data_IF_600173755438
#
_entry.id   IF_600173755438
#
_cell.length_a   1.000
_cell.length_b   1.000
_cell.length_c   1.000
_cell.angle_alpha   90.00
_cell.angle_beta   90.00
_cell.angle_gamma   90.00
#
_symmetry.space_group_name_H-M   'P 1'
#
loop_
_entity.id
_entity.type
_entity.pdbx_description
1 polymer ?
#
# COMPACT_ATOMS: atom_id res chain seq x y z
N UNK A 1 6.76 -24.80 -6.86
CA UNK A 1 6.96 -23.91 -8.06
C UNK A 1 7.52 -22.88 -7.47
N UNK A 2 8.66 -22.07 -7.56
CA UNK A 2 9.43 -21.20 -7.28
C UNK A 2 8.92 -19.77 -7.75
N UNK A 3 8.11 -19.19 -6.23
CA UNK A 3 8.04 -17.92 -5.99
C UNK A 3 8.43 -16.69 -6.11
N UNK A 4 8.25 -15.84 -6.66
CA UNK A 4 9.27 -14.64 -5.84
C UNK A 4 9.78 -14.40 -4.26
N UNK A 5 8.35 -14.29 -3.51
CA UNK A 5 8.41 -14.28 -2.49
C UNK A 5 7.27 -15.74 -1.40
N UNK A 6 7.29 -15.85 -0.29
CA UNK A 6 6.08 -17.02 -0.27
C UNK A 6 4.95 -17.42 -0.56
N UNK A 7 4.02 -17.81 -0.39
CA UNK A 7 2.57 -17.93 -0.67
C UNK A 7 1.81 -17.07 0.15
N UNK A 8 2.22 -17.29 1.57
CA UNK A 8 1.90 -16.61 3.15
C UNK A 8 2.11 -15.43 2.67
N UNK A 9 3.52 -14.66 2.86
CA UNK A 9 3.32 -13.10 2.62
C UNK A 9 2.70 -12.47 1.44
N UNK A 10 2.09 -13.21 0.13
CA UNK A 10 1.39 -12.86 -0.52
C UNK A 10 -0.14 -12.78 -0.55
N UNK A 11 -0.05 -13.75 0.55
CA UNK A 11 -1.70 -14.04 0.87
C UNK A 11 -1.86 -12.99 2.23
N UNK A 12 -0.93 -12.08 3.04
CA UNK A 12 -0.80 -11.61 3.56
C UNK A 12 -1.31 -10.23 3.36
N UNK A 13 -0.27 -9.93 1.95
CA UNK A 13 -0.14 -8.79 1.43
C UNK A 13 -1.59 -8.45 0.82
N UNK A 14 -1.93 -9.42 0.06
CA UNK A 14 -3.35 -9.14 -0.48
C UNK A 14 -4.76 -9.03 0.77
N UNK A 15 -4.89 -9.44 1.78
CA UNK A 15 -5.48 -9.08 2.58
C UNK A 15 -5.05 -7.97 3.09
N UNK A 16 -3.69 -7.23 3.72
CA UNK A 16 -3.65 -5.86 3.80
C UNK A 16 -4.64 -4.63 2.97
N UNK A 17 -4.22 -4.68 1.15
CA UNK A 17 -4.39 -4.52 0.50
C UNK A 17 -5.81 -4.43 0.30
N UNK A 18 -6.71 -5.32 0.78
CA UNK A 18 -8.16 -5.48 0.64
C UNK A 18 -8.57 -4.25 1.95
N UNK A 19 -7.54 -4.33 3.01
CA UNK A 19 -8.00 -3.28 4.28
C UNK A 19 -7.82 -2.23 3.44
N UNK A 20 -7.02 -1.73 2.94
CA UNK A 20 -6.80 0.07 2.63
C UNK A 20 -7.83 0.32 1.50
N UNK A 21 -8.13 -0.91 0.18
CA UNK A 21 -9.07 -0.84 -0.25
C UNK A 21 -10.37 -0.22 0.20
N UNK A 22 -11.06 -0.74 1.33
CA UNK A 22 -11.93 -1.09 1.78
C UNK A 22 -12.01 0.53 2.23
N UNK A 23 -11.02 0.92 3.40
CA UNK A 23 -10.61 2.55 3.89
C UNK A 23 -10.59 3.35 2.89
N UNK A 24 -9.95 3.25 1.93
CA UNK A 24 -10.44 4.18 0.96
C UNK A 24 -11.86 4.30 -0.24
N UNK A 25 -12.46 3.23 -0.39
CA UNK A 25 -13.74 3.65 -0.81
C UNK A 25 -14.61 4.21 -0.27
N UNK A 26 -14.44 3.74 1.64
CA UNK A 26 -15.37 4.19 2.36
C UNK A 26 -15.32 6.06 3.01
N UNK A 27 -13.91 6.49 2.36
CA UNK A 27 -13.35 7.80 2.77
C UNK A 27 -13.47 8.70 1.92
N UNK A 28 -13.64 8.40 0.94
CA UNK A 28 -13.51 8.72 -1.20
C UNK A 28 -14.44 9.88 -1.05
N UNK A 29 -16.01 9.95 -0.22
CA UNK A 29 -16.43 11.62 -0.34
C UNK A 29 -16.32 12.43 0.50
N UNK A 30 -15.82 11.74 1.59
CA UNK A 30 -15.56 13.16 2.74
C UNK A 30 -14.14 13.17 2.51
N UNK A 31 -13.22 12.94 2.07
CA UNK A 31 -11.59 13.48 2.08
C UNK A 31 -10.86 13.07 0.48
N UNK A 32 -11.62 13.35 -0.46
CA UNK A 32 -10.98 13.69 -1.83
C UNK A 32 -10.02 14.48 -1.78
N UNK A 33 -10.11 16.08 -1.55
CA UNK A 33 -9.93 16.99 -0.85
C UNK A 33 -8.30 17.29 -0.22
N UNK A 34 -8.88 16.37 0.68
CA UNK A 34 -7.11 16.40 1.87
C UNK A 34 -5.86 15.60 1.46
N UNK A 35 -5.01 16.70 2.35
CA UNK A 35 -3.10 16.39 1.55
C UNK A 35 -2.94 14.95 2.15
N UNK A 36 -3.55 14.17 2.99
CA UNK A 36 -3.76 12.89 3.62
C UNK A 36 -4.29 11.73 2.98
N UNK A 37 -5.08 12.04 2.15
CA UNK A 37 -5.89 11.31 0.91
C UNK A 37 -4.89 11.07 -0.24
N UNK A 38 -4.20 11.91 -0.94
CA UNK A 38 -3.07 11.61 -2.23
C UNK A 38 -2.07 10.38 -1.71
N UNK A 39 -1.51 10.52 -0.55
CA UNK A 39 -0.70 9.83 0.04
C UNK A 39 -1.49 7.87 0.42
N UNK A 40 -2.77 7.77 0.75
CA UNK A 40 -3.69 6.88 0.91
C UNK A 40 -3.87 6.50 -0.71
N UNK A 41 -4.41 7.53 -2.04
CA UNK A 41 -4.30 6.96 -2.84
C UNK A 41 -3.18 6.61 -3.69
N UNK A 42 -1.60 6.99 -3.55
CA UNK A 42 -0.82 6.60 -3.93
C UNK A 42 -0.34 5.89 -3.29
N UNK A 43 -0.46 5.32 -1.98
CA UNK A 43 -0.07 3.64 -1.07
C UNK A 43 -0.84 2.84 -2.04
N UNK A 44 -2.05 2.84 -2.38
CA UNK A 44 -3.29 1.93 -3.33
C UNK A 44 -2.69 1.70 -4.38
N UNK A 45 -2.20 2.34 -5.32
CA UNK A 45 -2.09 2.18 -6.53
C UNK A 45 -0.72 1.96 -6.83
N UNK A 46 0.34 1.80 -5.82
CA UNK A 46 1.65 1.08 -6.17
C UNK A 46 1.78 -0.24 -5.45
N UNK A 47 0.58 -0.12 -4.55
CA UNK A 47 0.65 -1.97 -4.17
C UNK A 47 -0.20 -2.96 -5.24
N UNK A 48 -1.32 -2.11 -5.44
CA UNK A 48 -1.84 -2.82 -6.83
C UNK A 48 -1.04 -3.06 -8.24
N UNK A 49 0.21 -2.02 -7.71
CA UNK A 49 1.05 -2.55 -9.38
C UNK A 49 1.88 -3.74 -8.42
N UNK A 50 2.41 -3.34 -7.52
CA UNK A 50 3.60 -4.42 -6.98
C UNK A 50 2.55 -5.91 -6.78
N UNK A 51 1.51 -5.98 -6.61
CA UNK A 51 0.69 -7.27 -6.27
C UNK A 51 0.52 -8.00 -8.15
N UNK A 52 0.07 -7.17 -8.95
CA UNK A 52 0.02 -7.42 -10.07
C UNK A 52 0.72 -7.96 -10.67
N UNK A 53 2.53 -6.98 -10.75
CA UNK A 53 3.61 -8.10 -11.43
C UNK A 53 4.14 -8.46 -10.51
N UNK A 54 4.18 -9.84 -9.25
CA UNK A 54 4.21 -10.61 -8.54
C UNK A 54 3.41 -11.69 -9.51
N UNK A 55 1.77 -11.49 -9.69
CA UNK A 55 1.03 -12.36 -10.54
C UNK A 55 1.67 -12.26 -11.85
N UNK A 56 1.83 -11.42 -12.43
CA UNK A 56 2.64 -11.63 -13.45
C UNK A 56 4.13 -12.74 -13.70
N UNK A 57 4.81 -12.20 -12.73
CA UNK A 57 6.29 -13.15 -12.39
C UNK A 57 5.60 -14.50 -12.06
N UNK A 58 5.01 -14.68 -11.56
CA UNK A 58 4.35 -16.05 -10.45
C UNK A 58 4.02 -16.80 -12.09
N UNK A 59 3.25 -16.60 -13.01
CA UNK A 59 2.71 -17.31 -14.39
C UNK A 59 4.10 -17.10 -15.66
N UNK A 60 4.57 -16.03 -15.66
CA UNK A 60 5.61 -15.94 -16.94
C UNK A 60 6.99 -16.49 -16.44
N UNK A 61 7.65 -16.29 -15.56
CA UNK A 61 8.80 -16.17 -15.07
C UNK A 61 10.00 -14.89 -15.39
N UNK A 62 9.63 -14.39 -15.94
CA UNK A 62 10.40 -13.46 -17.09
C UNK A 62 11.19 -12.08 -16.19
N UNK A 63 12.30 -12.67 -16.21
CA UNK A 63 13.65 -11.48 -15.70
C UNK A 63 13.11 -10.01 -15.50
N UNK A 64 12.01 -9.30 -16.78
CA UNK A 64 12.08 -7.67 -16.88
C UNK A 64 11.02 -7.41 -15.76
N UNK A 65 9.99 -8.46 -15.61
CA UNK A 65 8.94 -8.21 -14.24
C UNK A 65 9.71 -8.35 -13.24
N UNK A 66 10.71 -9.21 -12.93
CA UNK A 66 11.41 -9.06 -11.58
C UNK A 66 12.14 -7.79 -11.52
N UNK A 67 12.42 -7.36 -12.53
CA UNK A 67 13.47 -6.15 -12.48
C UNK A 67 12.81 -5.09 -12.22
N UNK A 68 11.55 -4.61 -12.77
CA UNK A 68 10.16 -3.89 -12.74
C UNK A 68 9.74 -4.16 -11.12
N UNK A 69 9.46 -5.34 -10.52
CA UNK A 69 8.79 -5.80 -9.27
C UNK A 69 9.79 -5.11 -8.37
N UNK A 70 11.14 -5.62 -8.55
CA UNK A 70 12.27 -4.78 -7.67
C UNK A 70 12.24 -3.37 -7.58
N UNK A 71 12.28 -2.85 -8.96
CA UNK A 71 12.40 -1.62 -8.89
C UNK A 71 11.31 -0.49 -8.29
N UNK A 72 9.68 -0.97 -8.85
CA UNK A 72 8.81 -0.63 -7.92
C UNK A 72 8.25 -1.03 -6.48
N UNK A 73 8.48 -2.32 -5.77
CA UNK A 73 8.59 -2.57 -4.71
C UNK A 73 9.81 -1.55 -3.80
N UNK A 74 11.00 -1.34 -4.33
CA UNK A 74 11.82 -0.33 -3.82
C UNK A 74 11.29 0.73 -3.25
N UNK A 75 10.54 1.53 -4.25
CA UNK A 75 10.25 2.61 -4.84
C UNK A 75 8.67 2.68 -3.49
N UNK A 76 8.11 1.73 -3.33
CA UNK A 76 6.56 1.67 -2.63
C UNK A 76 7.42 1.68 -1.28
N UNK A 77 8.39 0.91 -0.82
CA UNK A 77 9.23 1.15 0.75
C UNK A 77 9.40 2.34 1.14
N UNK A 78 10.41 2.70 0.23
CA UNK A 78 11.61 4.31 0.41
C UNK A 78 10.76 5.23 0.53
N UNK A 79 9.63 5.49 -0.47
CA UNK A 79 8.89 6.95 -0.43
C UNK A 79 7.78 7.18 -0.24
N UNK A 80 6.85 5.56 -0.71
CA UNK A 80 5.73 5.76 -0.87
C UNK A 80 5.35 5.78 1.09
N UNK A 81 5.56 4.39 1.44
CA UNK A 81 5.31 3.96 2.74
C UNK A 81 5.96 5.05 3.92
N UNK A 82 7.04 6.07 3.57
CA UNK A 82 7.70 6.80 4.39
C UNK A 82 6.83 8.09 4.46
N UNK A 83 6.18 9.05 3.27
CA UNK A 83 5.60 9.63 2.91
C UNK A 83 4.33 9.37 3.66
N UNK A 84 3.36 8.20 3.16
CA UNK A 84 2.29 8.00 3.67
C UNK A 84 2.16 7.67 5.05
N UNK A 85 3.40 7.42 6.05
CA UNK A 85 3.66 7.26 7.71
C UNK A 85 3.57 9.21 7.99
N UNK A 86 4.40 9.94 7.23
CA UNK A 86 4.33 10.89 7.96
C UNK A 86 2.75 12.22 7.94
N UNK A 87 2.43 11.27 6.54
CA UNK A 87 1.04 12.41 5.87
C UNK A 87 -0.36 12.02 7.39
N UNK A 88 -0.20 10.37 7.57
CA UNK A 88 -0.76 9.91 8.54
C UNK A 88 -0.87 10.16 9.76
N UNK A 89 0.29 10.44 10.76
CA UNK A 89 0.48 11.14 11.78
C UNK A 89 0.02 12.69 11.81
N UNK A 90 0.18 12.90 10.49
CA UNK A 90 -0.23 14.73 10.31
C UNK A 90 -2.04 14.47 10.91
N UNK A 91 -2.68 13.61 10.55
CA UNK A 91 -4.04 13.31 10.77
C UNK A 91 -4.81 13.13 12.03
N UNK A 92 -3.98 12.15 12.89
CA UNK A 92 -3.66 11.75 14.34
C UNK A 92 -3.45 13.50 15.38
N UNK A 93 -2.49 14.25 14.38
CA UNK A 93 -1.72 15.60 15.42
C UNK A 93 -3.01 16.33 15.29
N UNK A 94 -3.52 16.32 14.13
CA UNK A 94 -4.76 17.41 13.66
C UNK A 94 -5.81 17.29 14.92
N UNK A 95 -5.92 15.92 15.14
CA UNK A 95 -7.20 15.54 16.45
C UNK A 95 -8.45 15.92 15.41
N UNK A 96 -9.01 16.01 14.75
CA UNK A 96 -10.13 16.65 13.61
C UNK A 96 -10.65 14.53 13.38
N UNK A 97 -10.07 13.69 13.19
CA UNK A 97 -10.12 12.49 12.73
C UNK A 97 -9.13 11.14 13.65
N UNK A 98 -9.13 11.12 14.60
CA UNK A 98 -8.11 10.33 15.18
C UNK A 98 -8.10 8.82 15.05
N UNK A 99 -9.41 8.18 15.09
CA UNK A 99 -9.44 6.64 15.13
C UNK A 99 -8.96 6.86 13.59
N UNK A 100 -9.40 7.64 12.43
CA UNK A 100 -9.25 7.18 11.06
C UNK A 100 -7.81 7.21 11.00
N UNK A 101 -7.03 7.99 11.26
CA UNK A 101 -5.32 8.11 11.15
C UNK A 101 -4.34 7.47 12.05
N UNK A 102 -5.09 6.71 13.48
CA UNK A 102 -4.72 5.31 13.95
C UNK A 102 -5.06 4.19 13.08
N UNK A 103 -5.77 4.13 12.34
CA UNK A 103 -6.31 2.99 11.77
C UNK A 103 -5.39 2.79 10.64
N UNK A 104 -4.78 4.26 10.31
CA UNK A 104 -4.28 3.97 8.31
C UNK A 104 -2.83 3.89 8.96
N UNK A 105 -2.49 4.30 10.21
CA UNK A 105 -0.77 3.95 10.91
C UNK A 105 -0.85 2.44 10.76
N UNK A 106 -1.93 1.89 11.21
CA UNK A 106 -1.95 0.59 11.39
C UNK A 106 -2.02 -0.14 10.45
N UNK A 107 -2.66 0.05 9.60
CA UNK A 107 -2.34 -0.57 8.10
C UNK A 107 -1.56 -0.24 7.22
N UNK A 108 -0.72 0.96 7.72
CA UNK A 108 0.98 0.89 6.64
C UNK A 108 1.92 0.47 7.62
N UNK A 109 1.24 -0.25 8.86
CA UNK A 109 2.70 -0.88 9.65
C UNK A 109 2.97 -2.07 9.45
N UNK A 110 1.40 -2.46 9.38
CA UNK A 110 1.12 -4.50 8.41
C UNK A 110 2.33 -4.45 7.48
N UNK A 111 2.47 -3.03 6.51
CA UNK A 111 3.52 -3.33 5.20
C UNK A 111 5.01 -3.05 5.33
N UNK A 112 5.19 -2.98 6.59
CA UNK A 112 6.44 -2.44 6.97
C UNK A 112 7.41 -4.56 7.47
#
# INVERSE_FOLDING_TARGET
>A
IMTIIPKESLVALEHEFGIIKLIHHRNKNQHRVATWWKHLNNLKRYLTKVISLIHTYNRNKDDKVRQKLQKVSRHLYFNICKSAFRAFNGVIALGQFITLGLTLVGALGKLY
#
